data_IF_738564457393
#
_entry.id   IF_738564457393
#
_cell.length_a   1.000
_cell.length_b   1.000
_cell.length_c   1.000
_cell.angle_alpha   90.00
_cell.angle_beta   90.00
_cell.angle_gamma   90.00
#
_symmetry.space_group_name_H-M   'P 1'
#
loop_
_entity.id
_entity.type
_entity.pdbx_description
1 polymer ?
#
# COMPACT_ATOMS: atom_id res chain seq x y z
N UNK A 1 -40.62 42.11 -1.96
CA UNK A 1 -39.71 41.15 -2.67
C UNK A 1 -39.07 40.74 -1.41
N UNK A 2 -39.34 39.33 -1.85
CA UNK A 2 -38.38 38.68 -0.27
C UNK A 2 -37.51 38.00 -0.88
N UNK A 3 -36.23 37.89 -0.23
CA UNK A 3 -34.51 37.47 -0.12
C UNK A 3 -35.20 36.61 -0.16
N UNK A 4 -34.28 35.41 -1.72
CA UNK A 4 -34.60 34.01 -1.26
C UNK A 4 -32.87 33.61 -0.99
N UNK A 5 -32.77 33.51 0.37
CA UNK A 5 -32.00 33.29 1.50
C UNK A 5 -32.56 31.83 1.72
N UNK A 6 -32.29 30.68 0.81
CA UNK A 6 -33.05 29.29 1.59
C UNK A 6 -31.67 28.80 2.46
N UNK A 7 -31.45 29.04 3.20
CA UNK A 7 -30.58 28.16 4.16
C UNK A 7 -30.41 26.89 3.84
N UNK A 8 -29.26 26.40 3.13
CA UNK A 8 -28.83 25.22 3.65
C UNK A 8 -28.34 25.42 5.07
N UNK A 9 -29.02 25.49 6.04
CA UNK A 9 -28.74 25.63 7.78
C UNK A 9 -27.51 25.42 7.65
N UNK A 10 -26.61 26.33 8.79
CA UNK A 10 -24.88 26.29 8.77
C UNK A 10 -24.91 24.82 9.63
N UNK A 11 -25.90 24.09 10.23
CA UNK A 11 -25.85 22.64 11.08
C UNK A 11 -25.83 22.32 9.94
N UNK A 12 -26.57 22.08 8.96
CA UNK A 12 -26.50 21.05 7.32
C UNK A 12 -25.23 20.82 7.13
N UNK A 13 -24.96 22.18 6.75
CA UNK A 13 -23.55 22.18 6.05
C UNK A 13 -22.39 21.94 6.84
N UNK A 14 -22.16 22.14 8.25
CA UNK A 14 -21.15 21.45 9.09
C UNK A 14 -21.68 20.04 9.34
N UNK A 15 -22.79 19.49 9.34
CA UNK A 15 -22.96 18.08 9.59
C UNK A 15 -22.88 17.30 7.96
N UNK A 16 -22.83 17.77 6.91
CA UNK A 16 -22.52 17.78 5.18
C UNK A 16 -21.05 17.51 5.48
N UNK A 17 -20.46 18.73 5.90
CA UNK A 17 -18.70 18.58 5.62
C UNK A 17 -18.13 17.56 7.10
N UNK A 18 -18.89 17.43 8.11
CA UNK A 18 -18.29 16.58 8.67
C UNK A 18 -18.80 15.06 8.28
N UNK A 19 -19.21 14.84 7.56
CA UNK A 19 -19.98 13.30 6.93
C UNK A 19 -19.23 12.67 6.07
N UNK A 20 -19.01 14.11 5.07
CA UNK A 20 -17.77 14.37 4.12
C UNK A 20 -16.20 13.95 4.62
N UNK A 21 -15.96 14.47 5.31
CA UNK A 21 -14.70 14.16 6.18
C UNK A 21 -14.53 12.89 6.45
N UNK A 22 -15.68 12.44 7.25
CA UNK A 22 -15.74 10.80 7.77
C UNK A 22 -15.36 10.06 6.23
N UNK A 23 -16.03 10.32 5.14
CA UNK A 23 -15.98 9.46 4.20
C UNK A 23 -14.51 9.37 3.41
N UNK A 24 -14.16 10.84 3.47
CA UNK A 24 -12.85 10.50 3.00
C UNK A 24 -11.77 10.20 3.75
N UNK A 25 -11.79 10.45 5.34
CA UNK A 25 -11.13 9.52 6.36
C UNK A 25 -11.19 7.97 5.86
N UNK A 26 -11.95 7.20 5.41
CA UNK A 26 -12.45 5.57 5.07
C UNK A 26 -11.18 5.78 3.86
N UNK A 27 -11.53 6.14 2.96
CA UNK A 27 -10.91 6.18 1.61
C UNK A 27 -9.73 6.26 1.91
N UNK A 28 -8.73 7.15 2.57
CA UNK A 28 -7.29 7.42 2.72
C UNK A 28 -7.29 6.02 3.65
N UNK A 29 -7.78 5.65 4.89
CA UNK A 29 -7.49 4.50 5.23
C UNK A 29 -7.43 3.20 3.99
N UNK A 30 -8.40 3.14 2.93
CA UNK A 30 -8.70 2.14 2.29
C UNK A 30 -7.06 2.09 0.83
N UNK A 31 -6.93 3.36 0.65
CA UNK A 31 -5.60 3.33 0.55
C UNK A 31 -4.28 3.50 0.73
N UNK A 32 -4.08 4.25 2.15
CA UNK A 32 -3.10 3.48 2.80
C UNK A 32 -2.86 1.86 2.85
N UNK A 33 -3.56 1.22 3.24
CA UNK A 33 -3.69 0.00 3.66
C UNK A 33 -3.64 -1.13 2.67
N UNK A 34 -4.17 -0.76 1.07
CA UNK A 34 -3.08 -1.19 -0.05
C UNK A 34 -2.56 -0.93 -0.48
N UNK A 35 -1.96 0.65 -0.43
CA UNK A 35 -0.43 0.62 -0.78
C UNK A 35 0.54 0.37 0.18
N UNK A 36 0.35 0.05 1.56
CA UNK A 36 1.70 -0.77 2.89
C UNK A 36 1.52 -2.46 2.07
N UNK A 37 0.20 -2.78 1.53
CA UNK A 37 0.39 -4.29 1.30
C UNK A 37 0.91 -4.81 -0.05
N UNK A 38 0.90 -4.04 -1.02
CA UNK A 38 1.37 -3.96 -1.98
C UNK A 38 3.24 -3.70 -1.80
N UNK A 39 3.64 -2.62 -0.79
CA UNK A 39 4.83 -2.25 -0.81
C UNK A 39 5.54 -3.70 0.23
N UNK A 40 4.63 -4.58 1.19
CA UNK A 40 5.13 -5.58 1.91
C UNK A 40 5.53 -6.88 0.94
N UNK A 41 4.63 -6.85 -0.19
CA UNK A 41 4.92 -8.22 -1.17
C UNK A 41 5.85 -7.81 -2.14
N UNK A 42 6.22 -6.56 -2.46
CA UNK A 42 7.32 -5.78 -3.03
C UNK A 42 8.69 -5.88 -2.32
N UNK A 43 8.68 -5.99 -1.13
CA UNK A 43 9.46 -5.94 -0.55
C UNK A 43 10.58 -7.53 0.15
N UNK A 44 9.20 -8.38 0.30
CA UNK A 44 9.48 -9.42 0.11
C UNK A 44 10.15 -10.57 -1.20
N UNK A 45 9.43 -9.94 -2.30
CA UNK A 45 9.93 -10.42 -3.65
C UNK A 45 11.52 -9.90 -3.32
N UNK A 46 12.03 -8.97 -3.01
CA UNK A 46 12.82 -7.98 -3.30
C UNK A 46 14.34 -8.92 -2.29
N UNK A 47 13.91 -9.62 -1.23
CA UNK A 47 14.18 -10.26 -0.45
C UNK A 47 14.66 -11.61 -1.14
N UNK A 48 13.90 -12.28 -1.78
CA UNK A 48 13.67 -13.70 -1.91
C UNK A 48 14.65 -13.66 -3.25
N UNK A 49 14.39 -12.73 -4.29
CA UNK A 49 15.32 -12.71 -5.36
C UNK A 49 16.66 -12.04 -5.16
N UNK A 50 17.05 -11.48 -4.07
CA UNK A 50 18.55 -11.27 -3.62
C UNK A 50 18.91 -12.31 -3.11
N UNK A 51 18.10 -13.31 -2.17
CA UNK A 51 19.06 -14.71 -1.44
C UNK A 51 18.81 -15.72 -2.55
N UNK A 52 18.46 -15.84 -3.92
CA UNK A 52 18.44 -16.35 -5.30
C UNK A 52 19.89 -16.05 -5.95
N UNK A 53 20.14 -14.32 -5.67
CA UNK A 53 21.02 -13.69 -6.91
C UNK A 53 22.68 -14.70 -6.18
N UNK A 54 22.38 -14.89 -4.68
CA UNK A 54 23.40 -15.22 -3.77
C UNK A 54 23.84 -16.73 -3.48
N UNK A 55 22.92 -17.40 -3.96
CA UNK A 55 22.88 -19.17 -4.44
C UNK A 55 24.09 -19.46 -4.84
N UNK A 56 25.02 -20.58 -4.39
CA UNK A 56 26.11 -20.78 -5.05
C UNK A 56 26.40 -21.82 -6.10
N UNK A 57 24.84 -22.08 -6.89
CA UNK A 57 24.80 -22.81 -7.89
C UNK A 57 24.32 -21.80 -9.61
N UNK A 58 25.39 -21.36 -10.05
CA UNK A 58 25.12 -20.92 -11.16
C UNK A 58 24.94 -19.47 -11.63
N UNK A 59 26.50 -18.71 -10.62
CA UNK A 59 26.06 -17.27 -10.96
C UNK A 59 26.86 -16.83 -12.59
N UNK A 60 25.55 -16.95 -13.48
CA UNK A 60 26.17 -16.41 -14.75
C UNK A 60 24.85 -15.24 -14.80
N UNK A 61 24.13 -15.54 -15.85
CA UNK A 61 23.11 -14.37 -16.12
C UNK A 61 21.63 -14.58 -15.37
N UNK A 62 21.68 -15.89 -14.71
CA UNK A 62 20.76 -16.09 -13.34
C UNK A 62 20.75 -14.87 -12.89
N UNK A 63 21.92 -15.05 -12.13
CA UNK A 63 21.96 -14.21 -10.63
C UNK A 63 21.98 -12.62 -10.83
N UNK A 64 21.91 -11.90 -12.16
CA UNK A 64 22.12 -10.65 -12.97
C UNK A 64 20.77 -10.30 -13.10
N UNK A 65 19.87 -11.74 -13.84
CA UNK A 65 18.03 -10.99 -13.53
C UNK A 65 17.85 -11.65 -11.96
N UNK A 66 18.27 -11.79 -11.46
CA UNK A 66 17.70 -12.17 -9.55
C UNK A 66 18.16 -10.95 -9.19
N UNK A 67 19.21 -10.34 -9.41
CA UNK A 67 19.53 -8.75 -9.12
C UNK A 67 18.71 -8.04 -9.27
N UNK A 68 18.59 -7.75 -10.57
CA UNK A 68 17.39 -6.95 -11.55
C UNK A 68 16.23 -6.69 -11.07
N UNK A 69 15.71 -8.05 -10.51
CA UNK A 69 14.29 -8.48 -9.99
C UNK A 69 14.49 -7.34 -9.00
N UNK A 70 15.29 -7.66 -7.80
CA UNK A 70 15.27 -7.17 -6.37
C UNK A 70 15.60 -5.97 -6.82
N UNK A 71 16.61 -5.49 -7.30
CA UNK A 71 16.21 -3.75 -7.20
C UNK A 71 14.92 -3.36 -8.09
N UNK A 72 14.55 -3.52 -8.92
CA UNK A 72 12.86 -3.53 -9.34
C UNK A 72 12.05 -3.43 -8.52
N UNK A 73 11.95 -4.58 -7.55
CA UNK A 73 10.78 -4.88 -6.23
C UNK A 73 10.94 -3.53 -5.21
N UNK A 74 12.48 -3.66 -5.13
CA UNK A 74 12.67 -2.90 -4.22
C UNK A 74 12.29 -1.47 -4.66
N UNK A 75 12.55 -0.67 -5.88
CA UNK A 75 11.95 -0.08 -5.99
C UNK A 75 10.54 0.48 -6.17
N UNK A 76 9.53 -0.61 -6.25
CA UNK A 76 8.15 -0.82 -6.55
C UNK A 76 7.77 -0.77 -4.93
N UNK A 77 8.03 -1.04 -4.18
CA UNK A 77 8.04 -0.88 -2.19
C UNK A 77 8.47 0.27 -1.90
N UNK A 78 9.52 0.89 -2.04
CA UNK A 78 9.59 2.27 -1.51
C UNK A 78 8.68 3.32 -2.51
N UNK A 79 8.22 2.95 -3.65
CA UNK A 79 7.29 3.83 -4.48
C UNK A 79 5.69 3.69 -3.59
N UNK A 80 5.62 2.70 -3.25
CA UNK A 80 4.52 2.46 -2.48
C UNK A 80 4.61 2.93 -1.04
N UNK A 81 5.44 2.67 -0.05
CA UNK A 81 5.97 3.62 0.62
C UNK A 81 5.20 4.67 0.73
N UNK A 82 6.04 5.77 -0.38
CA UNK A 82 6.00 7.13 -0.50
C UNK A 82 4.06 7.16 -1.09
N UNK A 83 3.34 6.10 -1.74
CA UNK A 83 1.99 6.05 -1.43
C UNK A 83 0.83 6.39 -0.95
N UNK A 84 1.86 5.38 0.51
CA UNK A 84 0.98 5.31 1.84
C UNK A 84 1.22 6.59 2.11
N UNK A 85 2.32 7.16 2.34
CA UNK A 85 2.64 8.04 3.38
C UNK A 85 1.98 9.66 2.42
N UNK A 86 2.27 9.41 1.19
CA UNK A 86 1.24 10.64 0.83
C UNK A 86 -0.30 10.57 1.07
N UNK A 87 -0.60 9.69 0.99
CA UNK A 87 -1.71 8.70 1.94
C UNK A 87 -2.10 8.79 3.49
N UNK A 88 -1.09 9.57 3.94
CA UNK A 88 -1.19 9.62 5.56
C UNK A 88 -0.79 8.32 6.28
N UNK A 89 -0.20 7.34 6.20
CA UNK A 89 0.30 6.54 7.15
C UNK A 89 1.44 6.94 7.50
N UNK A 90 1.98 6.91 8.58
CA UNK A 90 3.12 6.99 9.76
C UNK A 90 3.78 6.07 9.06
N UNK A 91 5.29 7.21 8.52
CA UNK A 91 6.49 6.00 8.08
C UNK A 91 7.20 5.09 8.96
N UNK A 92 6.71 5.35 10.08
CA UNK A 92 7.18 3.91 11.29
C UNK A 92 6.35 3.09 10.98
N UNK A 93 5.03 3.03 10.79
CA UNK A 93 4.68 2.12 10.71
C UNK A 93 3.87 1.45 9.32
N UNK A 94 4.73 2.28 8.13
CA UNK A 94 5.17 1.58 7.03
C UNK A 94 6.72 1.08 7.14
N UNK A 95 7.55 1.45 7.34
CA UNK A 95 8.67 0.79 7.60
C UNK A 95 8.87 -0.71 8.26
N UNK A 96 7.97 -0.44 9.17
CA UNK A 96 7.91 -1.86 10.36
C UNK A 96 7.26 -2.68 9.50
N UNK A 97 6.10 -2.56 9.12
CA UNK A 97 5.13 -3.21 8.29
C UNK A 97 6.22 -4.05 7.04
N UNK A 98 7.03 -3.48 6.03
CA UNK A 98 7.73 -3.71 4.65
C UNK A 98 8.81 -4.23 5.70
N UNK A 99 9.10 -3.78 6.58
CA UNK A 99 10.41 -4.94 7.42
C UNK A 99 9.74 -6.24 7.88
N UNK A 100 8.58 -6.19 8.16
CA UNK A 100 8.07 -7.10 8.48
C UNK A 100 8.28 -8.44 7.79
N UNK A 101 7.38 -7.84 6.45
CA UNK A 101 7.11 -8.52 5.32
C UNK A 101 8.30 -9.17 4.40
N UNK A 102 9.27 -7.93 4.68
CA UNK A 102 11.22 -8.79 4.30
C UNK A 102 11.52 -9.64 4.68
N UNK A 103 11.07 -10.46 6.10
CA UNK A 103 11.80 -10.93 7.03
C UNK A 103 11.06 -12.20 6.68
N UNK A 104 9.40 -12.33 5.96
CA UNK A 104 8.62 -13.32 5.71
C UNK A 104 8.75 -13.66 3.92
N UNK A 105 9.84 -14.29 3.52
CA UNK A 105 10.51 -15.14 2.33
C UNK A 105 9.93 -16.17 1.94
N UNK A 106 9.19 -17.06 3.09
CA UNK A 106 9.00 -18.18 2.77
C UNK A 106 7.02 -17.97 2.20
N UNK A 107 7.06 -19.24 0.82
CA UNK A 107 6.50 -19.80 0.44
C UNK A 107 4.46 -19.20 0.59
N UNK A 108 4.52 -19.51 2.01
CA UNK A 108 3.40 -19.83 2.91
C UNK A 108 2.74 -18.00 2.82
N UNK A 109 4.16 -17.31 3.46
CA UNK A 109 3.69 -16.35 3.98
C UNK A 109 3.76 -15.30 2.84
N UNK A 110 4.24 -15.38 1.52
CA UNK A 110 4.26 -14.95 0.30
C UNK A 110 2.51 -14.91 -0.10
N UNK A 111 2.41 -15.99 -0.23
CA UNK A 111 0.83 -16.49 -0.31
C UNK A 111 -0.58 -15.67 0.19
N UNK A 112 0.09 -15.16 1.63
CA UNK A 112 -0.58 -14.91 2.53
C UNK A 112 -0.45 -13.32 2.60
N UNK A 113 0.61 -12.62 2.16
CA UNK A 113 1.00 -11.50 2.03
C UNK A 113 0.10 -10.95 0.54
N UNK A 114 0.13 -11.43 0.01
CA UNK A 114 -0.20 -11.55 -2.07
C UNK A 114 -2.28 -11.71 -1.97
N UNK A 115 -2.43 -12.79 -1.17
CA UNK A 115 -4.04 -12.45 -0.91
C UNK A 115 -4.35 -11.23 -0.22
N UNK A 116 -3.80 -11.08 0.71
CA UNK A 116 -3.88 -9.55 1.73
C UNK A 116 -3.55 -8.57 0.79
N UNK A 117 -2.56 -8.45 -0.30
CA UNK A 117 -2.34 -7.29 -1.03
C UNK A 117 -3.86 -6.87 -2.31
N UNK A 118 -3.99 -8.00 -2.72
CA UNK A 118 -5.31 -8.02 -3.85
C UNK A 118 -6.35 -7.96 -3.29
N UNK A 119 -6.87 -8.27 -1.49
CA UNK A 119 -8.26 -8.12 -0.96
C UNK A 119 -8.20 -6.57 -0.81
N UNK A 120 -6.84 -5.69 -0.22
CA UNK A 120 -6.81 -4.79 -0.05
C UNK A 120 -7.34 -3.24 -1.54
N UNK A 121 -6.63 -3.76 -2.43
CA UNK A 121 -6.82 -3.55 -3.56
C UNK A 121 -8.10 -3.18 -4.03
N UNK A 122 -8.65 -4.77 -3.92
CA UNK A 122 -10.43 -4.45 -4.48
C UNK A 122 -11.51 -4.09 -3.75
N UNK A 123 -10.51 -3.82 -2.19
CA UNK A 123 -11.20 -3.71 -1.12
C UNK A 123 -11.57 -1.81 -1.19
N UNK A 124 -10.41 -1.07 -1.85
CA UNK A 124 -10.25 0.26 -2.18
C UNK A 124 -11.09 0.28 -3.29
N UNK A 125 -10.86 -0.43 -4.09
CA UNK A 125 -11.73 0.05 -5.12
C UNK A 125 -13.16 0.57 -5.39
N UNK A 126 -13.42 -1.00 -4.13
CA UNK A 126 -15.16 -1.26 -3.80
C UNK A 126 -15.82 0.16 -2.90
N UNK A 127 -14.51 0.55 -2.27
CA UNK A 127 -15.26 1.76 -1.06
C UNK A 127 -15.01 3.44 -1.71
N UNK A 128 -14.72 2.94 -3.19
CA UNK A 128 -14.27 4.23 -4.12
C UNK A 128 -15.75 4.45 -4.74
N UNK A 129 -16.40 3.91 -5.22
CA UNK A 129 -17.77 3.72 -6.45
C UNK A 129 -18.71 3.78 -5.17
#
# INVERSE_FOLDING_TARGET
MAAPWSGISLKKWVKERKQKRKEEARLYRAEVHAAVSVAGVAAALAAIAAENAAAPAGAGSAGIRETAVASAAALVAEQCARVAEAAGASRDQVSAAVGAARASTDAGNVFTLTAAAATCTYGSHFQAT
#
